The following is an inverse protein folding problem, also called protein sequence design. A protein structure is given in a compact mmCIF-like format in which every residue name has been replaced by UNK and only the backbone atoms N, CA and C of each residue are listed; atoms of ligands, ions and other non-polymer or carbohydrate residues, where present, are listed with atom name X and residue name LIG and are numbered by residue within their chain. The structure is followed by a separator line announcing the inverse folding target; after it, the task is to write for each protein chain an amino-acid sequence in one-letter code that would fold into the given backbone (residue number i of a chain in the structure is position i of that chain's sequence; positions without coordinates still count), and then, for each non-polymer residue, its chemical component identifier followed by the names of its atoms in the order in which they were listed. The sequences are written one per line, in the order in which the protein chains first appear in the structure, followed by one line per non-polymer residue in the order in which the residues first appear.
data_IF_325321331594
#
_entry.id   IF_325321331594
#
_cell.length_a   1.000
_cell.length_b   1.000
_cell.length_c   1.000
_cell.angle_alpha   90.00
_cell.angle_beta   90.00
_cell.angle_gamma   90.00
#
_symmetry.space_group_name_H-M   'P 1'
#
loop_
_entity.id
_entity.type
_entity.pdbx_description
1 polymer ?
#
# COMPACT_ATOMS: atom_id res chain seq x y z
C UNK A 1 4.00 28.11 0.25
N UNK A 2 3.55 27.76 1.40
CA UNK A 2 4.08 26.50 1.88
C UNK A 2 3.25 25.29 1.46
N UNK A 3 2.35 25.52 0.54
CA UNK A 3 1.48 24.48 -0.01
C UNK A 3 2.21 23.66 -1.05
N UNK A 4 3.03 24.33 -1.83
CA UNK A 4 3.78 23.72 -2.93
C UNK A 4 4.55 22.46 -2.52
N UNK A 5 5.12 22.56 -1.33
CA UNK A 5 5.95 21.52 -0.72
C UNK A 5 5.24 20.15 -0.70
N UNK A 6 4.01 20.26 -0.29
CA UNK A 6 3.13 19.13 0.03
C UNK A 6 2.39 18.58 -1.19
N UNK A 7 1.27 19.19 -1.48
CA UNK A 7 0.38 18.92 -2.60
C UNK A 7 0.45 17.45 -3.00
N UNK A 8 0.36 16.62 -1.95
CA UNK A 8 0.44 15.16 -2.02
C UNK A 8 -0.94 14.56 -1.86
N UNK A 9 -1.88 15.05 -2.62
CA UNK A 9 -3.25 14.52 -2.59
C UNK A 9 -3.56 13.54 -3.69
N UNK A 10 -2.91 13.66 -4.84
CA UNK A 10 -3.15 12.77 -5.97
C UNK A 10 -1.95 11.89 -6.22
N UNK A 11 -1.28 11.51 -5.15
CA UNK A 11 -0.12 10.61 -5.23
C UNK A 11 -0.01 9.79 -3.94
N UNK A 12 -0.21 10.52 -2.86
CA UNK A 12 -0.26 9.98 -1.50
C UNK A 12 -1.61 9.37 -1.15
N UNK A 13 -2.46 9.21 -2.14
CA UNK A 13 -3.78 8.60 -1.98
C UNK A 13 -3.78 7.20 -2.57
N UNK A 14 -3.30 7.12 -3.81
CA UNK A 14 -3.18 5.87 -4.54
C UNK A 14 -2.28 4.88 -3.82
N UNK A 15 -1.24 5.39 -3.18
CA UNK A 15 -0.27 4.54 -2.49
C UNK A 15 -0.87 3.84 -1.30
N UNK A 16 -1.97 4.36 -0.77
CA UNK A 16 -2.64 3.73 0.37
C UNK A 16 -3.28 2.42 -0.03
N UNK A 17 -3.71 2.32 -1.28
CA UNK A 17 -4.30 1.09 -1.78
C UNK A 17 -3.27 0.19 -2.44
N UNK A 18 -2.02 0.36 -2.07
CA UNK A 18 -0.92 -0.47 -2.58
C UNK A 18 -0.31 -1.33 -1.50
N UNK A 19 -0.61 -1.03 -0.25
CA UNK A 19 -0.13 -1.83 0.90
C UNK A 19 -1.04 -3.01 1.20
N UNK A 20 -2.28 -2.86 0.78
CA UNK A 20 -3.33 -3.86 0.91
C UNK A 20 -3.09 -4.99 -0.10
N UNK A 21 -2.67 -4.54 -1.27
CA UNK A 21 -2.31 -5.40 -2.39
C UNK A 21 -1.08 -6.22 -2.05
N UNK A 22 -0.08 -5.51 -1.55
CA UNK A 22 1.17 -6.12 -1.09
C UNK A 22 1.03 -6.78 0.28
N UNK A 23 -0.18 -6.88 0.78
CA UNK A 23 -0.48 -7.58 2.02
C UNK A 23 -1.50 -8.68 1.80
N UNK A 24 -1.71 -9.05 0.55
CA UNK A 24 -2.59 -10.15 0.16
C UNK A 24 -1.78 -11.33 -0.32
N UNK A 25 -0.62 -11.03 -0.87
CA UNK A 25 0.32 -12.07 -1.29
C UNK A 25 1.21 -12.57 -0.17
N UNK A 26 0.84 -12.26 1.05
CA UNK A 26 1.52 -12.73 2.25
C UNK A 26 0.66 -13.70 3.02
N UNK A 27 -0.65 -13.59 2.83
CA UNK A 27 -1.60 -14.51 3.45
C UNK A 27 -1.45 -15.90 2.88
N UNK A 28 -1.20 -15.96 1.58
CA UNK A 28 -0.99 -17.22 0.88
C UNK A 28 0.27 -17.93 1.31
N UNK A 29 1.11 -17.27 2.09
CA UNK A 29 2.38 -17.85 2.52
C UNK A 29 2.22 -18.67 3.79
N UNK A 30 1.28 -18.27 4.61
CA UNK A 30 1.04 -18.96 5.90
C UNK A 30 0.35 -20.30 5.71
N UNK A 31 -0.37 -20.38 4.60
CA UNK A 31 -1.12 -21.51 4.16
C UNK A 31 -0.29 -22.59 3.51
N UNK A 32 0.87 -22.22 3.01
CA UNK A 32 1.73 -23.16 2.27
C UNK A 32 2.85 -23.73 3.12
N UNK A 33 3.37 -22.94 4.03
CA UNK A 33 4.52 -23.37 4.85
C UNK A 33 4.13 -24.30 6.00
N UNK A 34 2.91 -24.09 6.45
CA UNK A 34 2.27 -24.79 7.52
C UNK A 34 1.60 -26.05 7.04
N UNK A 35 1.22 -26.10 5.77
#
# INVERSE_FOLDING_TARGET
XNEKKYHLQERVDKVKKKVKDVEEKSKEWVQKVEX
#
